data_IF_691008531512
#
_entry.id   IF_691008531512
#
_cell.length_a   1.000
_cell.length_b   1.000
_cell.length_c   1.000
_cell.angle_alpha   90.00
_cell.angle_beta   90.00
_cell.angle_gamma   90.00
#
_symmetry.space_group_name_H-M   'P 1'
#
loop_
_entity.id
_entity.type
_entity.pdbx_description
1 polymer ?
#
# COMPACT_ATOMS: atom_id res chain seq x y z
N UNK A 1 -65.71 28.22 -2.80
CA UNK A 1 -64.49 27.09 -3.19
C UNK A 1 -63.53 27.56 -4.24
N UNK A 2 -63.36 28.29 -5.36
CA UNK A 2 -62.67 28.60 -6.26
C UNK A 2 -61.48 29.11 -5.93
N UNK A 3 -61.23 30.20 -4.73
CA UNK A 3 -60.45 30.84 -4.02
C UNK A 3 -58.80 29.72 -3.45
N UNK A 4 -59.73 28.79 -2.39
CA UNK A 4 -58.25 27.41 -1.95
C UNK A 4 -57.66 26.53 -3.52
N UNK A 5 -58.73 26.11 -3.86
CA UNK A 5 -57.88 25.67 -5.47
C UNK A 5 -56.60 26.06 -6.32
N UNK A 6 -57.12 27.81 -6.37
CA UNK A 6 -56.06 28.37 -6.90
C UNK A 6 -54.68 28.75 -6.07
N UNK A 7 -54.46 28.80 -4.86
CA UNK A 7 -53.25 28.89 -3.75
C UNK A 7 -52.82 27.66 -3.96
N UNK A 8 -53.65 26.25 -3.42
CA UNK A 8 -52.88 25.31 -3.66
C UNK A 8 -52.09 24.52 -4.57
N UNK A 9 -52.14 25.36 -6.37
CA UNK A 9 -51.96 25.04 -7.51
C UNK A 9 -50.66 25.94 -7.48
N UNK A 10 -50.82 27.10 -6.86
CA UNK A 10 -49.66 27.89 -7.43
C UNK A 10 -48.66 27.62 -6.37
N UNK A 11 -48.93 27.05 -4.83
CA UNK A 11 -47.99 26.47 -4.25
C UNK A 11 -47.38 25.37 -4.46
N UNK A 12 -48.16 24.49 -5.39
CA UNK A 12 -47.60 23.50 -5.57
C UNK A 12 -46.62 23.44 -7.31
N UNK A 13 -46.58 24.62 -7.76
CA UNK A 13 -45.75 25.17 -9.18
C UNK A 13 -44.85 25.79 -9.00
N UNK A 14 -44.97 26.16 -7.53
CA UNK A 14 -43.17 27.00 -6.34
C UNK A 14 -42.95 26.09 -6.19
N UNK A 15 -43.27 24.76 -5.36
CA UNK A 15 -42.17 23.56 -5.23
C UNK A 15 -41.78 23.09 -6.31
N UNK A 16 -42.24 22.69 -7.35
CA UNK A 16 -41.85 22.07 -8.84
C UNK A 16 -41.04 22.85 -9.40
N UNK A 17 -41.05 24.47 -9.01
CA UNK A 17 -40.20 25.08 -10.34
C UNK A 17 -38.57 25.15 -9.18
N UNK A 18 -38.84 24.76 -7.77
CA UNK A 18 -37.52 24.56 -7.25
C UNK A 18 -36.46 23.37 -7.28
N UNK A 19 -37.68 22.72 -7.77
CA UNK A 19 -36.72 21.08 -8.23
C UNK A 19 -36.02 21.32 -9.90
N UNK A 20 -36.65 21.92 -10.79
CA UNK A 20 -36.34 22.65 -12.23
C UNK A 20 -35.05 23.26 -12.18
N UNK A 21 -34.73 23.79 -10.77
CA UNK A 21 -32.94 24.01 -10.34
C UNK A 21 -32.61 23.35 -9.87
N UNK A 22 -32.70 22.21 -9.63
CA UNK A 22 -32.03 20.89 -9.11
C UNK A 22 -31.82 20.11 -10.49
N UNK A 23 -32.71 20.50 -11.47
CA UNK A 23 -32.60 19.23 -12.50
C UNK A 23 -31.42 19.80 -13.33
N UNK A 24 -30.74 18.77 -13.59
CA UNK A 24 -29.03 18.98 -14.15
C UNK A 24 -29.92 19.48 -15.66
N UNK A 25 -28.90 20.72 -16.01
CA UNK A 25 -28.56 21.15 -17.13
C UNK A 25 -26.78 20.59 -17.72
N UNK A 26 -26.59 20.16 -18.64
CA UNK A 26 -25.54 19.82 -18.86
C UNK A 26 -24.41 20.80 -18.42
N UNK A 27 -24.48 22.14 -18.50
CA UNK A 27 -23.63 23.24 -17.99
C UNK A 27 -23.01 22.99 -16.46
N UNK A 28 -23.97 22.23 -15.72
CA UNK A 28 -24.34 21.93 -14.33
C UNK A 28 -23.67 20.86 -13.96
N UNK A 29 -24.26 19.57 -14.90
CA UNK A 29 -23.18 18.48 -15.23
C UNK A 29 -21.95 18.79 -15.27
N UNK A 30 -21.37 19.23 -16.17
CA UNK A 30 -20.34 18.86 -16.59
C UNK A 30 -19.21 19.48 -14.59
N UNK A 31 -19.95 20.52 -14.56
CA UNK A 31 -19.52 21.07 -13.29
C UNK A 31 -19.34 20.31 -12.03
N UNK A 32 -20.52 19.09 -12.15
CA UNK A 32 -20.81 18.13 -10.72
C UNK A 32 -19.34 17.38 -10.96
N UNK A 33 -19.32 16.80 -12.35
CA UNK A 33 -18.35 15.74 -13.28
C UNK A 33 -17.01 16.25 -12.43
N UNK A 34 -16.66 17.44 -13.12
CA UNK A 34 -15.36 17.98 -12.97
C UNK A 34 -14.94 18.14 -11.38
N UNK A 35 -15.95 18.02 -10.76
CA UNK A 35 -15.89 18.51 -8.93
C UNK A 35 -16.13 16.89 -8.35
N UNK A 36 -16.39 15.97 -9.04
CA UNK A 36 -16.58 14.37 -8.67
C UNK A 36 -15.15 13.97 -8.77
N UNK A 37 -14.63 14.80 -10.17
CA UNK A 37 -12.98 13.64 -10.79
C UNK A 37 -12.13 14.04 -9.63
N UNK A 38 -12.24 15.57 -9.70
CA UNK A 38 -11.56 16.39 -8.52
C UNK A 38 -11.30 15.32 -7.27
N UNK A 39 -12.69 14.92 -6.75
CA UNK A 39 -12.43 14.92 -5.23
C UNK A 39 -11.84 12.73 -5.19
N UNK A 40 -12.27 12.47 -6.03
CA UNK A 40 -12.02 10.98 -7.05
C UNK A 40 -10.51 10.85 -6.35
N UNK A 41 -9.99 11.48 -7.64
CA UNK A 41 -8.19 11.43 -7.47
C UNK A 41 -7.75 12.31 -6.39
N UNK A 42 -7.92 13.27 -5.57
CA UNK A 42 -7.70 13.58 -4.13
C UNK A 42 -7.19 12.27 -3.03
N UNK A 43 -8.65 11.90 -2.81
CA UNK A 43 -9.14 10.77 -2.19
C UNK A 43 -8.03 9.67 -2.61
N UNK A 44 -7.59 9.07 -3.87
CA UNK A 44 -7.02 7.72 -3.81
C UNK A 44 -5.59 8.15 -3.53
N UNK A 45 -5.44 9.27 -4.11
CA UNK A 45 -3.71 9.61 -4.03
C UNK A 45 -3.33 10.33 -2.87
N UNK A 46 -4.54 10.59 -1.52
CA UNK A 46 -4.36 10.20 -0.31
C UNK A 46 -4.29 8.74 0.15
N UNK A 47 -5.24 8.09 -0.39
CA UNK A 47 -5.05 6.38 -0.10
C UNK A 47 -3.36 6.01 -0.36
N UNK A 48 -2.99 6.37 -1.22
CA UNK A 48 -1.92 5.89 -2.07
C UNK A 48 -0.47 6.22 -0.87
N UNK A 49 -0.82 7.67 -0.87
CA UNK A 49 0.38 8.24 -0.01
C UNK A 49 0.34 7.79 1.34
N UNK A 50 -0.89 7.43 2.04
CA UNK A 50 -0.64 7.06 2.86
C UNK A 50 -0.58 5.40 3.31
N UNK A 51 -0.83 4.92 2.28
CA UNK A 51 -0.03 3.31 2.08
C UNK A 51 1.50 3.18 1.94
N UNK A 52 1.76 4.41 0.82
CA UNK A 52 3.41 4.52 0.23
C UNK A 52 4.14 4.95 2.05
N UNK A 53 3.81 5.61 2.58
CA UNK A 53 4.51 5.85 3.65
C UNK A 53 4.19 5.01 4.76
N UNK A 54 3.64 4.25 5.18
CA UNK A 54 3.64 2.76 5.32
C UNK A 54 4.53 2.00 5.20
N UNK A 55 4.64 1.91 3.79
CA UNK A 55 5.20 0.99 3.19
C UNK A 55 7.03 1.49 2.88
N UNK A 56 6.98 2.36 2.97
CA UNK A 56 8.30 3.19 2.80
C UNK A 56 9.22 3.25 4.48
N UNK A 57 8.60 2.60 5.29
CA UNK A 57 8.89 2.74 6.29
C UNK A 57 9.50 1.26 7.24
N UNK A 58 9.47 0.29 6.03
CA UNK A 58 9.88 -0.94 5.89
C UNK A 58 10.71 -1.53 5.14
N UNK A 59 11.13 -0.58 3.74
CA UNK A 59 11.62 -0.62 3.19
C UNK A 59 13.36 -0.01 3.96
N UNK A 60 14.17 -1.05 3.49
CA UNK A 60 15.62 -0.77 3.72
C UNK A 60 15.87 0.63 3.06
N UNK A 61 17.30 1.44 3.17
CA UNK A 61 17.72 2.87 2.72
C UNK A 61 17.81 2.56 1.14
N UNK A 62 18.36 1.91 0.53
CA UNK A 62 18.65 1.62 -1.00
C UNK A 62 17.05 1.57 -1.73
N UNK A 63 16.42 0.74 -1.37
CA UNK A 63 14.93 0.19 -1.80
C UNK A 63 14.01 1.56 -1.67
N UNK A 64 14.12 2.57 -0.51
CA UNK A 64 13.35 3.98 -0.23
C UNK A 64 13.81 5.03 -0.81
N UNK A 65 15.45 5.04 -1.83
CA UNK A 65 16.02 5.74 -2.54
C UNK A 65 15.12 5.34 -4.46
N UNK A 66 15.25 4.37 -4.15
CA UNK A 66 13.82 3.35 -5.21
C UNK A 66 12.98 4.07 -5.67
N UNK A 67 12.46 3.83 -4.23
CA UNK A 67 11.07 4.11 -4.18
C UNK A 67 10.90 5.65 -4.45
N UNK A 68 11.17 6.36 -3.81
CA UNK A 68 11.56 8.05 -4.33
C UNK A 68 11.55 8.69 -5.84
N UNK A 69 12.46 8.57 -5.68
CA UNK A 69 13.46 8.14 -7.39
C UNK A 69 11.81 7.92 -8.48
N UNK A 70 11.42 6.71 -8.50
CA UNK A 70 10.24 6.56 -9.09
C UNK A 70 9.18 7.20 -9.00
N UNK A 71 8.50 7.76 -7.62
CA UNK A 71 7.35 8.42 -7.36
C UNK A 71 7.40 9.73 -7.80
N UNK A 72 9.29 10.61 -7.97
CA UNK A 72 9.24 12.10 -8.33
C UNK A 72 9.13 12.29 -9.36
N UNK A 73 9.04 11.23 -10.52
CA UNK A 73 9.03 11.35 -12.00
C UNK A 73 7.74 11.40 -12.17
N UNK A 74 6.71 11.44 -11.57
CA UNK A 74 4.97 11.49 -11.45
C UNK A 74 4.51 13.00 -11.39
N UNK A 75 4.53 13.67 -12.45
CA UNK A 75 4.02 14.56 -13.15
C UNK A 75 2.79 15.27 -12.90
N UNK A 76 2.00 14.25 -13.68
CA UNK A 76 0.34 14.22 -14.26
C UNK A 76 -0.47 14.01 -12.58
N UNK A 77 -1.41 14.92 -12.57
CA UNK A 77 -2.05 15.01 -11.40
C UNK A 77 -3.32 13.99 -11.13
N UNK A 78 -3.61 13.89 -12.98
CA UNK A 78 -4.60 12.72 -12.66
C UNK A 78 -4.19 11.02 -12.70
N UNK A 79 -3.03 11.12 -12.55
CA UNK A 79 -2.20 9.88 -12.98
C UNK A 79 -2.47 9.22 -11.43
N UNK A 80 -3.21 7.49 -11.38
CA UNK A 80 -3.10 7.01 -10.26
C UNK A 80 -2.31 5.12 -10.65
N UNK A 81 -2.04 5.41 -11.94
CA UNK A 81 -1.69 4.18 -12.11
C UNK A 81 -0.08 4.21 -11.86
N UNK A 82 0.68 5.01 -12.27
CA UNK A 82 1.98 5.22 -12.32
C UNK A 82 2.90 4.87 -10.57
N UNK A 83 2.01 5.95 -10.07
CA UNK A 83 2.23 5.53 -8.43
C UNK A 83 1.48 4.51 -7.86
N UNK A 84 0.59 3.92 -8.20
CA UNK A 84 0.47 2.67 -7.76
C UNK A 84 1.37 1.54 -7.99
N UNK A 85 1.57 1.47 -9.03
CA UNK A 85 2.74 0.79 -9.63
C UNK A 85 4.17 0.81 -8.91
N UNK A 86 4.78 2.40 -9.21
CA UNK A 86 5.86 2.32 -8.05
C UNK A 86 5.72 1.33 -6.81
N UNK A 87 4.69 1.23 -5.86
CA UNK A 87 4.46 1.18 -4.92
C UNK A 87 4.41 -0.65 -4.92
N UNK A 88 3.90 -1.09 -5.83
CA UNK A 88 3.34 -2.64 -6.12
C UNK A 88 5.11 -3.14 -6.22
N UNK A 89 5.77 -2.47 -7.28
CA UNK A 89 7.04 -3.02 -7.40
C UNK A 89 7.82 -3.32 -6.53
N UNK A 90 8.15 -2.04 -5.65
CA UNK A 90 8.60 -1.67 -4.39
C UNK A 90 8.19 -2.90 -3.44
N UNK A 91 6.71 -2.78 -3.31
CA UNK A 91 6.77 -3.87 -2.09
C UNK A 91 7.61 -5.11 -3.15
N UNK A 92 7.16 -5.75 -4.36
CA UNK A 92 7.74 -7.27 -4.63
C UNK A 92 8.97 -6.91 -4.71
N UNK A 93 10.03 -5.90 -4.53
CA UNK A 93 11.69 -5.90 -4.32
C UNK A 93 11.67 -6.61 -2.96
N UNK A 94 11.02 -5.71 -1.96
CA UNK A 94 11.11 -6.01 -0.42
C UNK A 94 10.74 -7.86 0.02
N UNK A 95 9.85 -8.22 -0.60
CA UNK A 95 9.51 -9.62 -0.44
C UNK A 95 10.35 -10.65 -1.33
N UNK A 96 11.13 -10.07 -2.17
CA UNK A 96 12.19 -10.72 -2.84
C UNK A 96 13.23 -10.80 -1.46
N UNK A 97 13.94 -9.66 -0.90
CA UNK A 97 14.76 -9.39 -0.39
C UNK A 97 14.59 -10.52 0.98
N UNK A 98 13.04 -10.16 1.55
CA UNK A 98 12.82 -11.26 2.81
C UNK A 98 13.11 -12.44 2.57
N UNK A 99 12.78 -13.00 1.42
CA UNK A 99 13.17 -14.33 0.98
C UNK A 99 14.43 -14.62 1.19
N UNK A 100 15.09 -13.44 0.45
CA UNK A 100 17.12 -14.22 0.54
C UNK A 100 17.02 -14.15 1.46
N UNK A 101 17.19 -12.88 2.60
CA UNK A 101 17.48 -12.97 4.25
C UNK A 101 17.23 -14.39 4.85
N UNK A 102 15.89 -14.74 4.81
CA UNK A 102 15.39 -15.88 5.18
C UNK A 102 16.44 -17.27 5.12
N UNK A 103 16.57 -17.60 3.36
CA UNK A 103 17.42 -18.44 2.88
C UNK A 103 18.56 -18.52 3.66
N UNK A 104 19.49 -17.28 4.09
CA UNK A 104 20.43 -17.18 4.39
C UNK A 104 20.65 -17.41 5.96
N UNK A 105 19.97 -16.90 6.80
CA UNK A 105 19.30 -17.41 8.12
C UNK A 105 19.42 -18.39 8.41
N UNK A 106 18.44 -19.36 7.28
CA UNK A 106 18.42 -21.08 7.47
C UNK A 106 19.38 -21.95 7.42
N UNK A 107 20.42 -21.46 6.26
CA UNK A 107 21.54 -22.13 6.04
C UNK A 107 22.65 -21.98 7.50
N UNK A 108 22.60 -20.51 7.28
CA UNK A 108 23.64 -20.15 9.09
C UNK A 108 23.14 -21.22 10.04
N UNK A 109 21.60 -21.48 10.45
CA UNK A 109 20.88 -22.20 11.16
C UNK A 109 21.59 -23.43 11.03
N UNK A 110 21.31 -24.16 10.44
CA UNK A 110 22.20 -25.66 9.49
C UNK A 110 23.37 -25.48 10.17
N UNK A 111 24.28 -24.68 9.40
CA UNK A 111 25.80 -24.63 9.72
C UNK A 111 25.74 -24.69 10.87
N UNK A 112 25.11 -23.86 12.03
CA UNK A 112 25.17 -23.53 13.76
C UNK A 112 25.48 -24.63 14.22
N UNK A 113 24.16 -25.64 14.07
CA UNK A 113 24.03 -26.83 14.31
C UNK A 113 24.80 -28.04 13.98
N UNK A 114 25.28 -28.37 13.01
CA UNK A 114 26.54 -28.86 12.27
C UNK A 114 27.57 -29.02 13.42
N UNK A 115 28.57 -27.44 13.18
CA UNK A 115 29.17 -26.94 14.10
C UNK A 115 29.28 -27.23 15.68
N UNK A 116 28.10 -27.42 15.89
CA UNK A 116 27.52 -27.85 17.46
C UNK A 116 28.04 -29.69 17.55
N UNK A 117 27.91 -30.00 16.57
CA UNK A 117 27.78 -31.46 16.71
C UNK A 117 29.00 -32.04 16.33
N UNK A 118 29.86 -31.42 15.63
CA UNK A 118 31.10 -31.10 15.73
C UNK A 118 32.11 -31.38 16.13
N UNK A 119 31.81 -30.04 17.58
CA UNK A 119 32.20 -29.83 18.75
C UNK A 119 31.98 -31.13 19.88
N UNK A 120 30.56 -31.34 19.97
CA UNK A 120 30.29 -32.38 20.85
C UNK A 120 31.22 -33.05 20.41
N UNK A 121 31.75 -34.06 19.23
CA UNK A 121 31.73 -35.79 18.77
C UNK A 121 33.05 -35.48 18.82
N UNK A 122 33.95 -33.82 18.74
CA UNK A 122 35.80 -34.12 19.37
C UNK A 122 35.76 -33.80 20.76
N UNK A 123 34.74 -33.14 21.61
CA UNK A 123 34.88 -33.86 23.06
C UNK A 123 35.14 -35.08 23.51
N UNK A 124 34.05 -35.79 22.58
CA UNK A 124 34.04 -37.12 22.77
C UNK A 124 34.84 -38.16 22.81
N UNK A 125 35.69 -37.75 21.35
CA UNK A 125 36.87 -38.27 21.01
C UNK A 125 38.25 -38.23 21.66
N UNK A 126 37.94 -36.39 22.27
CA UNK A 126 39.31 -36.26 23.19
C UNK A 126 39.33 -37.11 24.70
N UNK A 127 38.36 -37.80 25.36
CA UNK A 127 37.48 -38.47 26.10
C UNK A 127 38.17 -40.51 26.01
N UNK A 128 37.68 -40.42 24.77
CA UNK A 128 38.72 -41.97 24.34
C UNK A 128 39.69 -41.87 24.12
N UNK A 129 40.70 -40.87 23.79
CA UNK A 129 42.26 -40.90 23.94
C UNK A 129 42.74 -40.88 24.68
N UNK A 130 42.44 -39.83 25.85
CA UNK A 130 42.55 -40.07 27.34
C UNK A 130 42.65 -41.17 28.14
N UNK A 131 41.14 -42.49 27.74
CA UNK A 131 41.28 -44.11 28.14
C UNK A 131 42.27 -44.51 27.93
N UNK A 132 42.85 -44.84 26.62
CA UNK A 132 43.87 -45.46 25.93
C UNK A 132 45.26 -45.39 25.88
N UNK A 133 45.88 -44.56 27.05
CA UNK A 133 46.64 -43.79 27.37
C UNK A 133 47.19 -44.33 28.56
N UNK A 134 46.31 -45.14 29.28
CA UNK A 134 46.43 -45.76 30.84
C UNK A 134 46.18 -47.08 30.79
N UNK A 135 46.47 -47.90 29.68
CA UNK A 135 46.26 -49.31 29.69
C UNK A 135 47.63 -49.91 28.83
#
# INVERSE_FOLDING_TARGET
>A
MNSVKSTVLHKMEQELNKFDKLRVNPDNFEKIKNLHENLYYGAVKALLGQLGKLHFKQLPEYERLKLAKCLDKIENRYDLVSPAKCLIQSRDRLILLQKEENKLKDQIYFNFDDEKEILKNNEGNKKIKKLKLIF
#
